data_IF_252722158860
#
_entry.id   IF_252722158860
#
_cell.length_a   1.000
_cell.length_b   1.000
_cell.length_c   1.000
_cell.angle_alpha   90.00
_cell.angle_beta   90.00
_cell.angle_gamma   90.00
#
_symmetry.space_group_name_H-M   'P 1'
#
loop_
_entity.id
_entity.type
_entity.pdbx_description
1 polymer ?
#
# COMPACT_ATOMS: atom_id res chain seq x y z
N UNK A 1 19.34 9.43 23.01
CA UNK A 1 19.60 9.58 21.86
C UNK A 1 17.54 10.02 21.99
N UNK A 2 18.04 10.87 20.61
CA UNK A 2 16.50 11.90 20.63
C UNK A 2 15.55 10.97 19.88
N UNK A 3 13.88 11.55 20.59
CA UNK A 3 12.87 10.99 20.02
C UNK A 3 12.33 11.57 18.61
N UNK A 4 12.18 10.74 17.53
CA UNK A 4 11.96 11.13 16.23
C UNK A 4 10.57 11.92 16.07
N UNK A 5 9.69 11.67 17.11
CA UNK A 5 8.33 12.51 17.16
C UNK A 5 8.64 13.60 18.01
N UNK A 6 8.89 13.51 18.88
CA UNK A 6 8.58 14.62 20.00
C UNK A 6 10.01 15.89 19.71
N UNK A 7 11.15 14.91 19.80
CA UNK A 7 12.71 15.82 19.69
C UNK A 7 13.06 15.59 21.11
N UNK A 8 12.33 15.08 21.73
CA UNK A 8 12.74 14.77 23.92
C UNK A 8 13.90 13.97 23.71
N UNK A 9 15.23 14.78 24.36
CA UNK A 9 16.30 13.64 24.13
C UNK A 9 15.88 12.41 25.56
N UNK A 10 15.85 11.23 25.21
CA UNK A 10 16.29 10.43 25.99
C UNK A 10 17.57 9.67 26.06
N UNK A 11 17.75 9.40 28.30
CA UNK A 11 18.72 8.66 28.34
C UNK A 11 18.74 6.92 28.33
N UNK A 12 17.38 6.63 28.06
CA UNK A 12 17.20 4.94 28.23
C UNK A 12 16.73 4.86 26.73
N UNK A 13 16.80 3.70 26.61
CA UNK A 13 16.29 2.65 25.84
C UNK A 13 15.11 2.22 26.06
N UNK A 14 14.18 1.64 24.20
CA UNK A 14 12.80 1.34 24.95
C UNK A 14 11.82 2.20 24.16
N UNK A 15 11.08 3.04 24.88
CA UNK A 15 10.14 4.48 24.56
C UNK A 15 10.65 5.73 25.52
N UNK A 16 10.19 6.82 24.81
CA UNK A 16 10.03 8.21 24.86
C UNK A 16 9.58 8.47 26.30
N UNK A 17 10.36 9.19 27.22
CA UNK A 17 9.89 9.72 28.79
C UNK A 17 8.67 10.41 28.31
N UNK A 18 8.48 11.14 27.26
CA UNK A 18 7.66 12.49 26.96
C UNK A 18 6.10 11.83 26.47
N UNK A 19 6.71 11.43 25.74
CA UNK A 19 5.47 10.77 24.10
C UNK A 19 4.97 9.46 24.33
N UNK A 20 6.11 8.99 24.89
CA UNK A 20 6.08 7.48 24.76
C UNK A 20 5.61 6.34 23.50
N UNK A 21 6.66 7.44 22.57
CA UNK A 21 7.17 6.60 20.96
C UNK A 21 8.02 5.69 21.09
N UNK A 22 8.33 4.55 20.57
CA UNK A 22 9.06 3.42 20.39
C UNK A 22 10.50 4.43 20.10
N UNK A 23 11.21 4.25 21.04
CA UNK A 23 12.88 5.12 20.07
C UNK A 23 13.65 3.59 19.03
N UNK A 24 13.73 2.82 19.44
CA UNK A 24 14.32 2.05 18.48
C UNK A 24 14.15 1.22 16.99
N UNK A 25 12.42 2.40 16.94
CA UNK A 25 11.49 1.88 15.56
C UNK A 25 11.89 3.03 14.84
N UNK A 26 12.22 3.09 13.68
CA UNK A 26 12.46 3.56 12.55
C UNK A 26 10.85 4.45 12.16
N UNK A 27 10.66 5.68 12.25
CA UNK A 27 9.40 5.86 11.41
C UNK A 27 9.38 5.67 9.83
N UNK A 28 8.18 5.35 9.65
CA UNK A 28 7.93 5.17 7.97
C UNK A 28 8.78 6.08 7.22
N UNK A 29 9.59 5.62 6.54
CA UNK A 29 10.87 6.47 5.27
C UNK A 29 10.13 5.92 4.07
N UNK A 30 9.93 7.45 3.13
CA UNK A 30 9.41 6.67 1.70
C UNK A 30 10.63 5.29 0.83
N UNK A 31 10.28 5.04 -0.33
CA UNK A 31 11.27 4.55 -0.87
C UNK A 31 10.96 4.65 -2.29
N UNK A 32 12.60 4.45 -2.51
CA UNK A 32 12.82 5.17 -3.76
C UNK A 32 12.00 4.38 -4.85
N UNK A 33 11.69 3.60 -4.06
CA UNK A 33 11.21 2.47 -6.08
C UNK A 33 10.29 1.72 -5.47
N UNK A 34 8.53 1.49 -5.57
CA UNK A 34 7.67 0.60 -5.54
C UNK A 34 7.44 -0.52 -6.70
N UNK A 35 7.54 -1.92 -6.31
CA UNK A 35 7.24 -2.79 -6.99
C UNK A 35 5.90 -3.24 -6.40
N UNK A 36 5.08 -3.94 -7.76
CA UNK A 36 4.21 -4.38 -7.64
C UNK A 36 3.98 -5.78 -6.59
N UNK A 37 5.36 -6.44 -6.56
CA UNK A 37 5.66 -7.62 -5.93
C UNK A 37 5.51 -7.33 -4.26
N UNK A 38 5.36 -5.87 -3.87
CA UNK A 38 5.65 -5.60 -2.60
C UNK A 38 4.36 -5.77 -1.87
N UNK A 39 3.40 -5.62 -2.82
CA UNK A 39 2.06 -6.19 -1.82
C UNK A 39 1.81 -7.46 -1.69
N UNK A 40 2.54 -8.43 -1.89
CA UNK A 40 2.90 -10.02 -1.36
C UNK A 40 3.07 -9.50 0.10
N UNK A 41 4.14 -8.87 0.42
CA UNK A 41 4.51 -8.76 1.81
C UNK A 41 3.18 -8.85 2.68
N UNK A 42 3.71 -9.56 4.05
CA UNK A 42 2.81 -9.88 4.93
C UNK A 42 2.01 -8.53 5.62
N UNK A 43 0.73 -8.23 6.22
CA UNK A 43 0.23 -7.19 7.00
C UNK A 43 1.52 -6.69 7.94
N UNK A 44 2.17 -7.46 8.74
CA UNK A 44 3.72 -7.06 9.57
C UNK A 44 4.22 -6.08 8.91
N UNK A 45 4.57 -6.06 7.69
CA UNK A 45 5.54 -5.16 6.91
C UNK A 45 4.76 -4.06 6.37
N UNK A 46 3.77 -4.44 6.03
CA UNK A 46 3.27 -3.22 5.11
C UNK A 46 2.40 -2.58 5.78
N UNK A 47 2.30 -2.63 7.19
CA UNK A 47 1.98 -1.21 8.12
C UNK A 47 2.56 -0.71 8.71
N UNK A 48 4.38 -0.63 8.49
CA UNK A 48 5.45 0.16 8.24
C UNK A 48 5.99 0.82 7.17
N UNK A 49 5.07 1.21 6.25
CA UNK A 49 4.92 1.52 4.81
C UNK A 49 4.86 3.00 5.10
N UNK A 50 5.73 4.29 4.36
CA UNK A 50 5.18 5.17 4.27
C UNK A 50 3.57 5.37 3.40
N UNK A 51 2.64 6.38 4.30
CA UNK A 51 1.22 6.38 3.68
C UNK A 51 1.46 6.98 1.86
N UNK A 52 2.27 7.65 1.45
CA UNK A 52 2.74 7.70 0.04
C UNK A 52 3.23 6.52 -0.70
N UNK A 53 3.74 6.20 -0.07
CA UNK A 53 4.20 4.45 -0.86
C UNK A 53 2.69 3.57 -0.98
N UNK A 54 2.17 3.54 0.43
CA UNK A 54 1.18 2.79 0.43
C UNK A 54 0.21 2.73 -0.80
N UNK A 55 -0.43 4.51 -1.16
CA UNK A 55 -0.75 4.38 -2.05
C UNK A 55 -0.41 4.45 -3.65
N UNK A 56 0.80 4.68 -3.73
CA UNK A 56 1.62 4.11 -5.18
C UNK A 56 1.14 2.68 -5.05
N UNK A 57 1.29 1.92 -4.60
CA UNK A 57 1.28 0.51 -4.42
C UNK A 57 0.11 -0.15 -4.45
N UNK A 58 -1.15 0.89 -3.77
CA UNK A 58 -2.75 0.34 -4.15
C UNK A 58 -2.78 1.08 -5.69
N UNK A 59 -2.40 2.02 -5.92
CA UNK A 59 -2.50 2.19 -7.70
C UNK A 59 -2.32 1.23 -8.77
N UNK A 60 -1.12 0.73 -8.12
CA UNK A 60 -0.28 -0.43 -8.89
C UNK A 60 -1.27 -1.84 -8.67
N UNK A 61 -1.40 -1.78 -7.56
CA UNK A 61 -2.53 -3.31 -7.44
C UNK A 61 -4.08 -3.12 -8.08
N UNK A 62 -4.71 -2.09 -7.88
CA UNK A 62 -5.98 -2.04 -8.51
C UNK A 62 -5.20 -1.73 -10.32
N UNK A 63 -4.45 -1.54 -10.69
CA UNK A 63 -4.51 -1.77 -11.96
C UNK A 63 -4.01 -3.56 -12.34
N UNK A 64 -3.31 -3.48 -11.27
CA UNK A 64 -3.59 -5.30 -11.99
C UNK A 64 -4.62 -6.27 -11.70
N UNK A 65 -5.44 -5.58 -10.79
CA UNK A 65 -7.04 -6.36 -10.10
C UNK A 65 -7.67 -5.94 -12.16
N UNK A 66 -7.66 -4.36 -12.13
CA UNK A 66 -8.08 -4.27 -13.19
C UNK A 66 -7.88 -5.27 -14.77
N UNK A 67 -6.76 -5.57 -14.73
CA UNK A 67 -6.32 -6.21 -15.83
C UNK A 67 -6.48 -7.49 -15.69
N UNK A 68 -6.08 -8.10 -14.17
CA UNK A 68 -6.77 -9.95 -14.34
C UNK A 68 -8.62 -9.41 -14.36
N UNK A 69 -8.93 -8.79 -14.04
CA UNK A 69 -10.75 -8.45 -14.70
C UNK A 69 -11.14 -8.79 -15.85
N UNK A 70 -10.26 -7.75 -16.75
CA UNK A 70 -10.60 -8.07 -18.08
C UNK A 70 -10.57 -9.64 -18.57
N UNK A 71 -8.94 -9.58 -18.02
CA UNK A 71 -8.48 -11.18 -19.05
C UNK A 71 -9.74 -12.48 -18.23
N UNK A 72 -10.00 -12.47 -16.79
CA UNK A 72 -10.89 -13.24 -16.70
C UNK A 72 -12.31 -13.41 -17.48
N UNK A 73 -12.83 -12.20 -18.06
CA UNK A 73 -14.02 -11.76 -18.56
C UNK A 73 -13.82 -12.42 -20.14
N UNK A 74 -12.27 -11.94 -20.53
CA UNK A 74 -11.84 -12.59 -21.77
C UNK A 74 -12.20 -13.94 -21.95
N UNK A 75 -11.42 -14.64 -20.84
CA UNK A 75 -11.79 -15.80 -21.23
C UNK A 75 -12.36 -16.61 -20.98
N UNK A 76 -13.40 -15.77 -20.03
CA UNK A 76 -15.02 -16.77 -19.63
C UNK A 76 -15.97 -16.86 -21.04
N UNK A 77 -15.56 -15.22 -21.68
CA UNK A 77 -16.07 -15.23 -23.51
C UNK A 77 -15.58 -16.11 -24.70
N UNK A 78 -14.28 -16.27 -24.11
CA UNK A 78 -14.13 -17.42 -25.41
C UNK A 78 -14.28 -18.92 -24.61
N UNK A 79 -14.40 -19.07 -23.45
CA UNK A 79 -14.89 -20.61 -23.34
C UNK A 79 -16.00 -20.99 -23.53
N UNK A 80 -17.32 -20.03 -23.63
CA UNK A 80 -18.24 -20.18 -24.27
C UNK A 80 -18.55 -20.95 -25.92
N UNK A 81 -17.19 -19.45 -26.60
CA UNK A 81 -17.55 -20.14 -27.86
C UNK A 81 -16.25 -21.41 -28.21
N UNK A 82 -15.47 -21.39 -27.42
CA UNK A 82 -13.95 -22.43 -27.56
C UNK A 82 -14.04 -23.04 -26.30
N UNK A 83 -14.05 -24.56 -26.49
CA UNK A 83 -14.36 -25.22 -24.79
C UNK A 83 -12.82 -25.26 -24.44
N UNK A 84 -12.28 -24.04 -23.52
CA UNK A 84 -11.35 -23.83 -22.82
C UNK A 84 -11.34 -24.62 -21.48
N UNK A 85 -10.09 -25.13 -20.96
CA UNK A 85 -10.57 -26.04 -20.02
C UNK A 85 -10.87 -24.91 -18.65
N UNK A 86 -11.06 -25.94 -17.54
CA UNK A 86 -11.59 -25.39 -16.06
C UNK A 86 -10.56 -24.97 -15.54
N UNK A 87 -9.47 -25.40 -15.77
CA UNK A 87 -8.14 -25.02 -15.05
C UNK A 87 -7.82 -23.68 -15.25
N UNK A 88 -7.77 -23.07 -17.02
CA UNK A 88 -7.56 -21.82 -17.03
C UNK A 88 -8.33 -20.64 -16.52
N UNK A 89 -9.78 -21.32 -16.30
CA UNK A 89 -10.76 -20.09 -15.66
C UNK A 89 -10.47 -20.02 -13.99
N UNK A 90 -10.19 -20.82 -13.56
CA UNK A 90 -10.23 -21.17 -12.37
C UNK A 90 -8.60 -20.46 -11.92
N UNK A 91 -7.70 -20.22 -12.69
CA UNK A 91 -6.53 -19.51 -12.55
C UNK A 91 -6.25 -17.95 -12.88
N UNK A 92 -7.48 -17.25 -13.78
CA UNK A 92 -7.65 -15.74 -13.80
C UNK A 92 -8.59 -15.85 -12.98
N UNK A 93 -9.92 -16.74 -12.45
CA UNK A 93 -10.75 -16.16 -11.34
C UNK A 93 -9.82 -16.47 -9.91
N UNK A 94 -8.73 -16.68 -9.62
CA UNK A 94 -7.97 -16.75 -8.76
C UNK A 94 -6.83 -15.68 -8.68
N UNK A 95 -6.41 -15.33 -10.14
CA UNK A 95 -5.59 -13.79 -9.95
C UNK A 95 -6.64 -12.70 -9.87
N UNK A 96 -7.77 -12.79 -9.84
CA UNK A 96 -8.17 -11.63 -9.67
C UNK A 96 -8.65 -11.76 -8.32
N UNK A 97 -9.16 -12.56 -7.67
CA UNK A 97 -9.30 -12.67 -6.07
C UNK A 97 -7.87 -12.21 -5.73
N UNK A 98 -6.91 -12.76 -6.03
CA UNK A 98 -5.70 -12.15 -4.83
C UNK A 98 -5.55 -10.69 -5.09
N UNK A 99 -5.59 -10.62 -6.16
CA UNK A 99 -4.98 -8.35 -6.38
C UNK A 99 -6.52 -7.65 -5.65
N UNK A 100 -7.82 -8.55 -5.38
CA UNK A 100 -9.23 -7.63 -4.71
C UNK A 100 -8.46 -8.11 -3.23
N UNK A 101 -8.08 -9.54 -2.67
CA UNK A 101 -7.77 -9.49 -1.13
C UNK A 101 -6.59 -8.54 -1.05
N UNK A 102 -5.02 -8.52 -1.92
CA UNK A 102 -3.68 -7.61 -1.53
C UNK A 102 -4.51 -6.18 -1.57
N UNK A 103 -5.32 -5.57 -2.41
CA UNK A 103 -6.22 -4.20 -2.31
C UNK A 103 -6.60 -4.02 -1.22
N UNK A 104 -7.52 -4.76 -0.59
CA UNK A 104 -8.28 -4.82 0.51
C UNK A 104 -7.35 -4.66 1.91
N UNK A 105 -5.75 -5.07 1.71
CA UNK A 105 -4.89 -5.05 3.01
C UNK A 105 -4.73 -3.60 3.11
N UNK A 106 -4.11 -2.76 1.75
CA UNK A 106 -3.60 -1.93 1.42
C UNK A 106 -4.61 -0.79 1.95
N UNK A 107 -5.81 -0.79 1.25
CA UNK A 107 -6.94 0.35 1.69
C UNK A 107 -7.25 -0.06 3.43
N UNK A 108 -7.25 -1.20 4.14
CA UNK A 108 -7.23 -1.47 5.17
C UNK A 108 -6.87 -0.35 5.86
N UNK A 109 -5.14 -0.73 5.93
CA UNK A 109 -4.45 0.15 6.51
C UNK A 109 -4.46 2.03 5.95
N UNK A 110 -4.79 2.07 4.95
CA UNK A 110 -5.26 3.83 4.54
C UNK A 110 -6.61 4.20 5.44
N UNK A 111 -7.42 3.66 6.04
CA UNK A 111 -8.53 3.92 6.50
C UNK A 111 -8.18 3.84 7.88
N UNK A 112 -7.31 2.90 8.53
CA UNK A 112 -6.88 3.24 9.66
C UNK A 112 -6.02 4.58 9.70
N UNK A 113 -4.93 5.04 8.77
CA UNK A 113 -4.62 5.51 8.99
C UNK A 113 -5.09 7.36 8.24
N UNK A 114 -6.21 7.16 7.83
CA UNK A 114 -6.45 8.27 6.63
C UNK A 114 -8.27 9.05 7.58
N UNK A 115 -8.33 7.74 7.95
CA UNK A 115 -10.05 7.48 7.74
C UNK A 115 -10.58 7.45 6.65
N UNK A 116 -9.89 7.13 5.22
CA UNK A 116 -11.19 6.84 4.19
C UNK A 116 -9.69 6.00 3.30
N UNK A 117 -10.01 5.42 2.47
CA UNK A 117 -9.70 4.63 1.21
C UNK A 117 -9.66 5.96 0.29
N UNK A 118 -9.04 6.20 -0.83
CA UNK A 118 -9.17 6.74 -2.01
C UNK A 118 -10.00 6.16 -2.78
N UNK A 119 -10.66 6.70 -3.82
CA UNK A 119 -11.41 5.73 -4.71
C UNK A 119 -10.42 5.93 -6.32
N UNK A 120 -10.04 7.01 -6.61
CA UNK A 120 -9.05 7.16 -7.51
C UNK A 120 -8.08 7.69 -6.90
N UNK A 121 -6.27 7.08 -7.78
CA UNK A 121 -5.43 7.47 -7.06
C UNK A 121 -4.67 8.29 -8.05
N UNK A 122 -5.02 9.29 -8.61
CA UNK A 122 -3.81 9.84 -9.75
C UNK A 122 -3.03 10.64 -9.41
N UNK A 123 -2.06 11.17 -10.60
CA UNK A 123 -0.99 12.13 -10.46
C UNK A 123 -1.29 12.76 -9.68
N UNK A 124 -2.42 13.73 -9.84
CA UNK A 124 -2.67 14.68 -8.65
C UNK A 124 -2.73 14.97 -7.59
N UNK A 125 -3.26 13.32 -6.88
CA UNK A 125 -3.51 13.45 -5.63
C UNK A 125 -2.01 13.19 -5.38
N UNK A 126 -0.98 12.21 -5.46
CA UNK A 126 0.39 11.73 -5.49
C UNK A 126 1.42 13.24 -5.50
N UNK A 127 1.36 13.68 -6.48
CA UNK A 127 1.83 14.82 -6.19
C UNK A 127 1.65 16.18 -5.03
N UNK A 128 0.30 16.39 -4.72
CA UNK A 128 -0.35 17.12 -3.55
C UNK A 128 0.52 16.81 -2.57
N UNK A 129 0.65 15.45 -2.32
CA UNK A 129 0.96 14.51 -1.20
C UNK A 129 2.03 14.88 -1.07
N UNK A 130 3.22 14.25 -2.06
CA UNK A 130 4.50 14.79 -2.01
C UNK A 130 4.78 16.38 -1.63
N UNK A 131 4.09 16.97 -2.25
CA UNK A 131 4.53 18.44 -1.78
C UNK A 131 4.38 18.66 -0.53
N UNK A 132 2.96 18.48 0.25
CA UNK A 132 3.02 18.47 1.45
C UNK A 132 3.76 18.45 2.11
N UNK A 133 4.57 16.52 1.66
CA UNK A 133 5.54 16.37 2.81
C UNK A 133 7.14 16.77 2.57
N UNK A 134 7.19 17.81 1.83
CA UNK A 134 8.28 18.43 1.25
C UNK A 134 8.16 19.77 1.87
N UNK A 135 7.28 20.43 2.04
CA UNK A 135 6.84 21.32 2.63
C UNK A 135 7.01 21.36 4.73
N UNK A 136 6.52 20.16 4.67
CA UNK A 136 6.51 19.87 6.42
C UNK A 136 8.37 19.40 6.76
N UNK A 137 9.03 19.08 5.74
CA UNK A 137 10.47 18.55 5.92
C UNK A 137 10.95 19.78 5.73
N UNK A 138 11.09 21.14 5.34
CA UNK A 138 11.37 22.33 4.79
C UNK A 138 11.21 22.67 6.39
N UNK A 139 9.88 22.99 7.15
CA UNK A 139 9.61 23.59 8.31
C UNK A 139 10.11 22.86 9.73
N UNK A 140 10.53 21.76 9.86
CA UNK A 140 11.11 20.73 10.50
C UNK A 140 12.64 21.47 11.18
#
# INVERSE_FOLDING_TARGET
>A
MMCLYCQTENSSEGVCSFCGAPLEERRPERKNFLYLEQCEQPFNQLKYFHTYDLLVLLRLVRKERSDAFNQMRLIKKGAQEAQLDQETISFAEDQYLYYTKRARVLEGILIDRMGYKPKTINDKLLLSIDQKIKEYEKKA
#
